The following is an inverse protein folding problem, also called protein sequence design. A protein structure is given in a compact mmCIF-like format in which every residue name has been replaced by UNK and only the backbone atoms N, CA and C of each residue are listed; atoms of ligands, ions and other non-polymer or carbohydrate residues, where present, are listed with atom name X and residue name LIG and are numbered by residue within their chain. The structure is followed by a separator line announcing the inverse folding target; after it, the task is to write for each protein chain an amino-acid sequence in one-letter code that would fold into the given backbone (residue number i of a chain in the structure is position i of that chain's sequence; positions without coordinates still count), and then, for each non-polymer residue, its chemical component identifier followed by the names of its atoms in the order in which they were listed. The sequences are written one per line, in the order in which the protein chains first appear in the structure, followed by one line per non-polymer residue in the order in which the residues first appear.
data_IF_204520017194
#
_entry.id   IF_204520017194
#
_cell.length_a   1.000
_cell.length_b   1.000
_cell.length_c   1.000
_cell.angle_alpha   90.00
_cell.angle_beta   90.00
_cell.angle_gamma   90.00
#
_symmetry.space_group_name_H-M   'P 1'
#
loop_
_entity.id
_entity.type
_entity.pdbx_description
1 polymer ?
#
# COMPACT_ATOMS: atom_id res chain seq x y z
N UNK A 1 -1.68 -22.10 -27.43
CA UNK A 1 -2.88 -22.77 -26.75
C UNK A 1 -2.82 -22.91 -24.96
N UNK A 2 -3.14 -22.37 -24.16
CA UNK A 2 -3.04 -22.52 -22.41
C UNK A 2 -3.53 -24.07 -22.33
N UNK A 3 -3.34 -24.17 -20.97
CA UNK A 3 -4.47 -25.82 -20.86
C UNK A 3 -5.96 -25.55 -20.60
N UNK A 4 -6.61 -24.26 -20.65
CA UNK A 4 -8.05 -23.89 -20.62
C UNK A 4 -8.05 -23.18 -21.57
N UNK A 5 -7.64 -23.39 -23.16
CA UNK A 5 -8.10 -23.46 -24.44
C UNK A 5 -8.59 -21.21 -24.69
N UNK A 6 -7.81 -20.76 -23.59
CA UNK A 6 -8.38 -19.27 -23.64
C UNK A 6 -6.76 -18.69 -24.67
N UNK A 7 -7.48 -18.02 -25.51
CA UNK A 7 -6.48 -17.01 -26.73
C UNK A 7 -6.00 -15.49 -25.42
N UNK A 8 -4.60 -15.78 -25.22
CA UNK A 8 -3.93 -14.42 -24.80
C UNK A 8 -3.21 -13.99 -25.49
N UNK A 9 -3.39 -12.78 -25.58
CA UNK A 9 -2.49 -11.65 -26.58
C UNK A 9 -1.71 -10.74 -25.81
N UNK A 10 -1.00 -10.80 -26.18
CA UNK A 10 0.53 -9.82 -25.61
C UNK A 10 0.19 -8.64 -26.05
N UNK A 11 0.16 -8.10 -24.60
CA UNK A 11 -0.25 -6.55 -24.49
C UNK A 11 0.91 -5.56 -24.06
N UNK A 12 1.67 -4.43 -23.78
CA UNK A 12 2.38 -3.79 -23.44
C UNK A 12 1.46 -2.54 -22.86
N UNK A 13 1.40 -2.52 -21.54
CA UNK A 13 0.95 -1.62 -21.20
C UNK A 13 2.10 -0.80 -19.88
N UNK A 14 2.05 0.52 -19.23
CA UNK A 14 2.87 1.21 -19.19
C UNK A 14 2.19 1.79 -17.68
N UNK A 15 2.65 1.61 -16.38
CA UNK A 15 2.48 2.01 -15.36
C UNK A 15 2.15 3.59 -14.71
N UNK A 16 1.59 3.48 -14.39
CA UNK A 16 1.46 5.19 -14.39
C UNK A 16 0.95 6.08 -12.80
N UNK A 17 1.45 4.76 -12.28
CA UNK A 17 1.53 5.33 -10.94
C UNK A 17 0.68 4.49 -9.66
N UNK A 18 0.61 5.03 -8.42
CA UNK A 18 -0.43 5.00 -7.55
C UNK A 18 -1.24 6.37 -7.44
N UNK A 19 -2.57 5.58 -7.05
CA UNK A 19 -3.93 7.09 -7.22
C UNK A 19 -4.35 6.56 -5.73
N UNK A 20 -5.37 7.46 -5.35
CA UNK A 20 -5.88 7.10 -4.31
C UNK A 20 -7.81 7.68 -4.75
N UNK A 21 -8.41 6.27 -5.03
CA UNK A 21 -9.22 6.12 -5.18
C UNK A 21 -10.33 5.63 -4.06
N UNK A 22 -11.63 6.57 -3.59
CA UNK A 22 -12.43 5.96 -2.41
C UNK A 22 -11.72 5.85 -1.56
N UNK A 23 -10.35 6.80 -1.20
CA UNK A 23 -9.30 7.04 0.29
C UNK A 23 -8.74 5.28 0.24
N UNK A 24 -8.65 4.56 -1.61
CA UNK A 24 -7.83 3.59 -1.04
C UNK A 24 -7.22 3.39 -2.03
N UNK A 25 -5.96 3.02 -2.00
CA UNK A 25 -4.74 2.66 -2.78
C UNK A 25 -5.37 1.99 -3.83
N UNK A 26 -4.90 2.45 -5.28
CA UNK A 26 -5.31 1.67 -6.61
C UNK A 26 -4.20 2.15 -7.16
N UNK A 27 -3.73 0.94 -8.68
CA UNK A 27 -2.62 0.95 -8.98
C UNK A 27 -3.25 1.04 -10.69
N UNK A 28 -2.66 2.24 -11.02
CA UNK A 28 -3.10 2.97 -12.29
C UNK A 28 -1.82 2.29 -13.85
N UNK A 29 -2.63 1.80 -14.63
CA UNK A 29 -2.02 1.34 -16.05
C UNK A 29 -2.56 1.97 -16.81
N UNK A 30 -1.55 2.39 -17.85
CA UNK A 30 -2.22 2.48 -19.96
C UNK A 30 -1.94 1.67 -20.51
N UNK A 31 -2.49 1.58 -21.81
CA UNK A 31 -2.41 0.17 -22.23
C UNK A 31 -1.87 1.18 -23.62
N UNK A 32 -0.90 0.75 -24.39
CA UNK A 32 -0.27 1.41 -25.43
C UNK A 32 -0.64 0.80 -26.26
N UNK A 33 -1.28 2.02 -27.49
CA UNK A 33 -1.63 1.98 -28.70
C UNK A 33 -3.20 1.38 -28.80
N UNK A 34 -3.88 1.58 -27.30
CA UNK A 34 -4.93 1.85 -27.52
C UNK A 34 -5.75 3.00 -26.77
N UNK A 35 -6.89 3.39 -26.94
CA UNK A 35 -7.51 4.40 -25.96
C UNK A 35 -7.06 5.15 -25.05
N UNK A 36 -6.28 6.25 -24.57
CA UNK A 36 -5.59 7.05 -23.45
C UNK A 36 -6.34 6.43 -22.21
N UNK A 37 -7.00 6.16 -22.17
CA UNK A 37 -7.64 5.42 -20.90
C UNK A 37 -6.98 4.93 -20.15
N UNK A 38 -7.08 5.13 -18.70
CA UNK A 38 -6.03 4.86 -17.76
C UNK A 38 -7.19 3.49 -16.63
N UNK A 39 -6.23 2.37 -16.48
CA UNK A 39 -7.30 1.43 -15.86
C UNK A 39 -6.81 1.31 -14.46
N UNK A 40 -7.69 0.95 -13.61
CA UNK A 40 -7.32 1.25 -12.49
C UNK A 40 -7.66 -0.40 -11.13
N UNK A 41 -6.33 -0.75 -10.57
CA UNK A 41 -6.30 -2.12 -10.42
C UNK A 41 -6.09 -1.67 -8.43
N UNK A 42 -6.82 -2.96 -7.47
CA UNK A 42 -6.67 -3.06 -6.09
C UNK A 42 -4.90 -3.83 -5.97
N UNK A 43 -4.37 -4.55 -6.97
CA UNK A 43 -3.51 -5.61 -6.45
C UNK A 43 -2.51 -4.73 -7.53
N UNK A 44 -0.82 -5.06 -7.03
CA UNK A 44 0.05 -4.15 -7.90
C UNK A 44 0.12 -5.67 -8.70
N UNK A 45 0.62 -5.60 -10.05
CA UNK A 45 0.43 -6.22 -10.75
C UNK A 45 1.80 -7.15 -10.93
N UNK A 46 2.58 -6.12 -11.07
CA UNK A 46 4.23 -6.02 -10.92
C UNK A 46 4.72 -5.13 -10.00
N UNK A 47 6.28 -5.59 -9.63
CA UNK A 47 6.92 -4.84 -9.25
C UNK A 47 7.27 -3.55 -9.93
N UNK A 48 6.35 -2.81 -10.00
CA UNK A 48 6.03 -2.04 -11.39
C UNK A 48 6.92 -0.23 -10.90
N UNK A 49 8.14 0.46 -11.74
CA UNK A 49 8.16 2.28 -11.50
C UNK A 49 7.59 2.48 -12.63
N UNK A 50 7.30 4.04 -12.01
CA UNK A 50 6.22 5.17 -12.84
C UNK A 50 6.93 5.41 -14.26
N UNK A 51 6.35 4.78 -15.67
CA UNK A 51 6.60 5.01 -16.86
C UNK A 51 7.50 3.91 -17.19
N UNK A 52 7.71 2.62 -16.46
CA UNK A 52 7.93 1.24 -16.96
C UNK A 52 7.06 0.35 -18.06
N UNK A 53 7.25 0.64 -19.54
CA UNK A 53 6.21 -0.48 -19.85
C UNK A 53 6.38 -1.85 -20.03
N UNK A 54 5.29 -2.81 -19.59
CA UNK A 54 5.50 -3.67 -19.27
C UNK A 54 4.82 -5.05 -20.15
N UNK A 55 4.99 -6.15 -20.68
CA UNK A 55 4.20 -7.10 -20.95
C UNK A 55 3.32 -8.07 -20.31
N UNK A 56 2.10 -8.08 -20.48
CA UNK A 56 1.00 -8.54 -19.88
C UNK A 56 0.24 -9.12 -21.10
N UNK A 57 -0.28 -10.27 -20.55
CA UNK A 57 -1.11 -11.35 -21.38
C UNK A 57 -2.73 -11.28 -21.21
N UNK A 58 -3.22 -10.53 -21.87
CA UNK A 58 -4.56 -10.80 -21.89
C UNK A 58 -5.90 -11.41 -22.37
N UNK A 59 -6.78 -11.56 -22.02
CA UNK A 59 -7.74 -12.68 -22.68
C UNK A 59 -8.14 -11.82 -24.56
N UNK A 60 -8.76 -12.39 -24.74
CA UNK A 60 -9.52 -11.53 -26.82
C UNK A 60 -10.75 -10.81 -26.22
N UNK A 61 -10.97 -11.31 -24.87
CA UNK A 61 -12.38 -10.16 -24.50
C UNK A 61 -11.84 -9.23 -23.65
N UNK A 62 -10.53 -8.98 -23.68
CA UNK A 62 -10.15 -8.08 -22.40
C UNK A 62 -10.66 -8.02 -21.06
N UNK A 63 -10.56 -9.11 -20.76
CA UNK A 63 -11.91 -9.00 -19.39
C UNK A 63 -10.72 -9.51 -18.72
N UNK A 64 -9.76 -10.43 -18.74
CA UNK A 64 -9.14 -11.14 -18.10
C UNK A 64 -7.62 -11.16 -18.74
N UNK A 65 -7.06 -10.44 -17.17
CA UNK A 65 -5.34 -10.71 -17.13
C UNK A 65 -4.61 -11.50 -16.58
N UNK A 66 -3.60 -12.12 -16.89
CA UNK A 66 -2.68 -13.70 -16.45
C UNK A 66 -1.24 -12.42 -15.81
N UNK A 67 -1.07 -12.91 -14.64
CA UNK A 67 0.12 -12.23 -14.24
C UNK A 67 0.85 -13.36 -13.21
N UNK A 68 0.97 -14.64 -13.86
CA UNK A 68 1.51 -15.45 -12.43
C UNK A 68 2.41 -16.56 -13.54
N UNK A 69 2.97 -17.25 -12.99
CA UNK A 69 3.63 -18.33 -13.66
C UNK A 69 4.18 -17.92 -15.30
N UNK A 70 4.52 -18.30 -16.21
CA UNK A 70 4.73 -18.23 -17.28
C UNK A 70 4.53 -17.10 -17.92
N UNK A 71 3.19 -16.41 -17.70
CA UNK A 71 2.94 -15.04 -18.15
C UNK A 71 2.95 -14.10 -16.82
N UNK A 72 3.87 -14.38 -16.09
CA UNK A 72 4.22 -13.28 -14.76
C UNK A 72 4.83 -12.03 -16.13
N UNK A 73 4.71 -10.29 -15.30
CA UNK A 73 4.35 -9.50 -16.35
C UNK A 73 6.16 -9.22 -16.74
N UNK A 74 6.63 -9.03 -17.51
CA UNK A 74 7.93 -8.50 -18.08
C UNK A 74 8.30 -7.37 -18.35
N UNK A 75 9.16 -6.32 -17.78
CA UNK A 75 9.36 -5.06 -17.55
C UNK A 75 10.23 -5.28 -19.82
N UNK A 76 9.79 -4.35 -20.17
CA UNK A 76 10.06 -4.31 -21.47
C UNK A 76 11.02 -3.08 -21.56
N UNK A 77 10.45 -1.45 -21.04
CA UNK A 77 11.40 -0.50 -21.67
C UNK A 77 10.72 0.33 -20.75
N UNK A 78 11.58 1.89 -20.93
CA UNK A 78 10.91 2.82 -20.42
C UNK A 78 9.84 3.72 -21.56
N UNK A 79 9.19 4.36 -20.66
CA UNK A 79 8.00 4.85 -21.71
C UNK A 79 9.03 6.12 -22.22
N UNK A 80 8.38 6.15 -23.73
CA UNK A 80 9.53 7.32 -24.38
C UNK A 80 8.94 8.97 -24.15
N UNK A 81 7.91 9.19 -23.78
CA UNK A 81 7.61 10.29 -23.37
C UNK A 81 7.42 10.97 -21.73
N UNK A 82 9.13 11.58 -21.53
CA UNK A 82 9.33 12.02 -20.06
C UNK A 82 8.29 13.10 -19.78
N UNK A 83 7.92 13.90 -20.52
CA UNK A 83 7.16 14.92 -20.12
C UNK A 83 5.92 14.39 -19.06
N UNK A 84 5.00 13.02 -19.79
CA UNK A 84 4.15 12.58 -19.46
C UNK A 84 4.84 11.09 -18.21
N UNK A 85 5.81 11.03 -17.95
CA UNK A 85 6.36 10.20 -16.98
C UNK A 85 6.18 11.36 -15.89
N UNK A 86 6.91 12.41 -16.19
CA UNK A 86 7.15 13.41 -15.12
C UNK A 86 5.30 13.53 -14.30
N UNK A 87 4.61 14.23 -15.38
CA UNK A 87 3.33 14.37 -14.83
C UNK A 87 2.96 12.86 -13.80
N UNK A 88 2.88 12.24 -14.41
CA UNK A 88 2.46 10.73 -13.71
C UNK A 88 3.64 10.65 -12.26
N UNK A 89 4.71 10.74 -12.07
CA UNK A 89 5.31 10.32 -11.43
C UNK A 89 4.63 11.65 -9.65
N UNK A 90 4.67 13.29 -10.36
CA UNK A 90 4.46 14.14 -9.41
C UNK A 90 2.66 13.36 -8.41
N UNK A 91 1.88 12.76 -9.80
CA UNK A 91 0.40 12.25 -8.96
C UNK A 91 1.19 10.80 -8.26
N UNK A 92 2.11 9.94 -8.64
CA UNK A 92 2.36 8.95 -7.49
C UNK A 92 2.74 9.48 -6.09
N UNK A 93 3.65 10.26 -6.19
CA UNK A 93 4.41 10.95 -5.32
C UNK A 93 3.16 11.81 -4.37
N UNK A 94 1.88 12.34 -4.64
CA UNK A 94 0.77 13.15 -3.96
C UNK A 94 0.40 11.64 -3.31
N UNK A 95 -0.13 10.60 -4.29
CA UNK A 95 -0.99 9.81 -3.68
C UNK A 95 0.01 9.07 -2.46
N UNK A 96 1.11 8.41 -2.39
CA UNK A 96 1.56 8.52 -1.56
C UNK A 96 1.76 9.04 -0.16
N UNK A 97 1.75 10.25 -0.35
CA UNK A 97 1.53 11.27 0.58
C UNK A 97 0.24 11.11 1.33
N UNK A 98 -0.30 11.46 0.64
CA UNK A 98 -2.22 11.24 1.02
C UNK A 98 -1.94 9.81 2.15
N UNK A 99 -1.82 8.68 1.47
CA UNK A 99 -1.53 7.54 2.36
C UNK A 99 -0.99 7.51 2.98
N UNK A 100 0.02 8.43 3.32
CA UNK A 100 1.14 8.24 4.56
C UNK A 100 -0.01 9.36 5.74
N UNK A 101 -0.32 10.49 5.37
CA UNK A 101 -1.25 10.85 6.13
C UNK A 101 -2.33 10.25 6.86
N UNK A 102 -3.36 9.79 5.58
CA UNK A 102 -4.30 8.87 6.28
C UNK A 102 -3.82 7.23 7.42
N UNK A 103 -2.65 7.12 6.55
CA UNK A 103 -2.12 6.31 7.73
C UNK A 103 -1.74 6.32 9.18
N UNK A 104 -1.14 7.62 9.30
CA UNK A 104 -0.72 8.47 10.46
C UNK A 104 -1.83 8.20 11.60
N UNK A 105 -2.85 9.11 10.84
CA UNK A 105 -4.22 9.81 11.81
C UNK A 105 -4.77 8.39 11.89
N UNK A 106 -4.31 7.10 11.28
CA UNK A 106 -5.48 6.33 11.87
C UNK A 106 -4.81 5.46 12.62
N UNK A 107 -3.43 5.30 12.51
CA UNK A 107 -2.39 4.84 13.81
C UNK A 107 -2.67 5.49 14.76
N UNK A 108 -2.43 7.25 14.79
CA UNK A 108 -2.83 8.20 16.18
C UNK A 108 -4.35 7.79 16.79
N UNK A 109 -5.27 7.11 15.85
CA UNK A 109 -6.55 6.92 16.41
C UNK A 109 -6.76 5.55 16.75
N UNK A 110 -5.76 4.73 16.95
CA UNK A 110 -6.10 3.11 16.67
C UNK A 110 -5.40 2.72 18.45
N UNK A 111 -4.21 3.68 18.98
CA UNK A 111 -3.46 3.28 19.98
C UNK A 111 -4.09 4.40 21.16
N UNK A 112 -4.90 4.04 22.06
CA UNK A 112 -5.42 4.99 22.68
C UNK A 112 -3.74 5.24 23.71
N UNK A 113 -3.22 6.30 24.06
CA UNK A 113 -2.10 6.31 24.87
C UNK A 113 -1.87 5.86 26.00
N UNK A 114 -3.45 5.92 26.70
CA UNK A 114 -3.28 5.27 28.60
C UNK A 114 -3.37 3.91 28.01
N UNK A 115 -3.60 2.84 27.04
CA UNK A 115 -3.61 1.71 26.93
C UNK A 115 -2.63 0.61 26.60
N UNK A 116 -1.42 1.78 26.15
CA UNK A 116 -0.30 1.51 25.75
C UNK A 116 0.66 1.28 26.97
N UNK A 117 0.21 2.49 27.85
CA UNK A 117 0.89 2.61 29.53
C UNK A 117 0.21 1.64 29.83
N UNK A 118 -1.01 1.14 30.35
CA UNK A 118 -1.20 0.54 30.88
C UNK A 118 -0.62 -1.36 30.29
N UNK A 119 -0.19 -1.32 29.32
CA UNK A 119 0.16 -2.23 28.45
C UNK A 119 1.54 -2.42 29.18
N UNK A 120 2.50 -1.29 29.43
CA UNK A 120 3.64 -1.31 30.13
C UNK A 120 3.58 -1.48 30.62
N UNK A 121 2.75 -1.04 31.91
CA UNK A 121 2.57 -1.20 33.55
C UNK A 121 2.22 -3.04 33.66
N UNK A 122 1.69 -3.24 33.08
CA UNK A 122 1.26 -4.40 33.32
C UNK A 122 2.44 -5.48 33.23
N UNK A 123 3.08 -5.22 32.15
CA UNK A 123 4.65 -5.98 31.81
C UNK A 123 5.47 -6.09 32.51
N UNK A 124 5.28 -4.57 33.31
CA UNK A 124 6.48 -4.48 34.52
C UNK A 124 5.95 -5.19 35.66
N UNK A 125 4.68 -4.98 36.54
CA UNK A 125 4.35 -5.60 37.41
C UNK A 125 4.11 -7.50 37.06
N UNK A 126 4.20 -7.62 36.33
CA UNK A 126 4.43 -9.27 36.10
C UNK A 126 6.01 -9.49 36.85
N UNK A 127 6.67 -8.73 36.19
CA UNK A 127 8.14 -9.50 36.50
C UNK A 127 7.98 -8.92 38.78
N UNK A 128 7.50 -7.82 39.05
CA UNK A 128 7.79 -7.69 40.42
C UNK A 128 7.30 -8.65 41.67
N UNK A 129 7.54 -8.76 42.87
CA UNK A 129 6.75 -9.05 43.66
C UNK A 129 5.26 -8.30 44.04
N UNK A 130 4.59 -9.41 45.16
CA UNK A 130 3.82 -8.86 45.56
C UNK A 130 3.99 -7.46 46.32
N UNK A 131 5.13 -7.23 47.26
CA UNK A 131 5.47 -5.96 47.87
C UNK A 131 5.86 -4.63 46.91
N UNK A 132 7.13 -5.36 46.12
CA UNK A 132 7.01 -3.91 44.71
C UNK A 132 5.89 -4.08 44.28
N UNK A 133 4.77 -4.52 43.65
CA UNK A 133 3.57 -4.13 43.11
C UNK A 133 2.65 -2.91 44.18
N UNK A 134 2.68 -3.50 45.15
CA UNK A 134 2.20 -2.22 45.95
C UNK A 134 2.75 -1.30 46.45
N UNK A 135 3.81 -1.04 46.32
CA UNK A 135 4.70 0.16 46.30
C UNK A 135 5.21 0.63 45.04
N UNK A 136 4.97 -0.04 43.85
CA UNK A 136 4.22 0.65 42.61
C UNK A 136 3.23 1.27 42.36
N UNK A 137 2.12 0.37 42.60
CA UNK A 137 0.75 0.99 42.52
C UNK A 137 0.66 2.18 44.15
N UNK A 138 1.61 2.75 45.15
CA UNK A 138 1.38 3.46 45.90
C UNK A 138 2.02 4.51 45.13
N UNK A 139 3.33 4.55 44.57
CA UNK A 139 3.83 5.35 43.89
C UNK A 139 3.04 6.23 43.14
N UNK A 140 2.79 5.20 41.98
CA UNK A 140 1.30 5.69 40.99
C UNK A 140 0.33 6.76 41.47
N UNK A 141 -0.31 6.09 42.90
CA UNK A 141 -1.33 6.68 43.12
C UNK A 141 -0.73 8.19 43.81
N UNK A 142 0.31 8.19 44.07
CA UNK A 142 0.63 9.80 45.30
C UNK A 142 1.10 10.81 43.86
N UNK A 143 1.99 10.25 42.65
CA UNK A 143 2.04 11.00 41.62
C UNK A 143 0.42 11.61 40.97
N UNK A 144 -0.54 10.70 40.55
CA UNK A 144 -1.61 10.90 39.74
C UNK A 144 -2.71 12.19 40.89
N UNK A 145 -2.19 12.04 42.40
CA UNK A 145 -3.14 12.87 43.41
C UNK A 145 -1.84 13.99 43.67
N UNK A 146 -0.78 14.20 43.73
CA UNK A 146 -0.22 15.26 43.90
C UNK A 146 -0.79 15.99 42.94
N UNK A 147 -1.24 17.74 43.87
CA UNK A 147 -1.62 18.84 43.11
C UNK A 147 -0.48 19.53 43.04
N UNK A 148 -0.04 19.84 41.82
CA UNK A 148 0.90 20.88 41.56
C UNK A 148 0.09 22.19 41.64
#
# INVERSE_FOLDING_TARGET
MNEDGEILIPKEWVYVGQRVVDGKRVYAWKVLGENDSIGYYKKPLAAASVGGVYRFFESDDGKTIKVSGTYSPVYLRKHDNIEEVRIWAFKDEAAKQELSVKSMNTKASKVDPLEDLLSSLRRISKKLSSTERRALLSRIADEIFTEN
#
